data_IF_375522158054
#
_entry.id   IF_375522158054
#
_cell.length_a   1.000
_cell.length_b   1.000
_cell.length_c   1.000
_cell.angle_alpha   90.00
_cell.angle_beta   90.00
_cell.angle_gamma   90.00
#
_symmetry.space_group_name_H-M   'P 1'
#
loop_
_entity.id
_entity.type
_entity.pdbx_description
1 polymer ?
#
# COMPACT_ATOMS: atom_id res chain seq x y z
N UNK A 1 -9.30 -44.43 -17.06
CA UNK A 1 -7.73 -43.47 -17.05
C UNK A 1 -6.50 -44.51 -16.62
N UNK A 2 -5.44 -44.88 -16.99
CA UNK A 2 -4.58 -45.60 -16.79
C UNK A 2 -4.14 -44.69 -15.40
N UNK A 3 -4.35 -45.73 -14.47
CA UNK A 3 -3.87 -45.55 -12.98
C UNK A 3 -1.88 -45.34 -13.03
N UNK A 4 -1.31 -45.97 -14.05
CA UNK A 4 0.48 -45.73 -14.08
C UNK A 4 1.01 -44.06 -13.77
N UNK A 5 -0.18 -43.04 -14.74
CA UNK A 5 0.34 -41.67 -14.25
C UNK A 5 0.35 -40.97 -13.18
N UNK A 6 -0.73 -41.95 -11.92
CA UNK A 6 -1.08 -40.93 -10.53
C UNK A 6 0.34 -41.39 -9.36
N UNK A 7 1.34 -41.22 -9.80
CA UNK A 7 2.67 -41.55 -9.09
C UNK A 7 2.86 -40.23 -8.15
N UNK A 8 3.22 -40.46 -6.52
CA UNK A 8 3.65 -39.27 -5.66
C UNK A 8 4.88 -39.00 -6.04
N UNK A 9 5.13 -37.71 -6.73
CA UNK A 9 6.42 -37.15 -6.80
C UNK A 9 7.18 -36.48 -5.68
N UNK A 10 6.04 -35.90 -4.38
CA UNK A 10 6.67 -35.47 -3.67
C UNK A 10 5.53 -35.37 -2.49
N UNK A 11 5.94 -34.79 -1.43
CA UNK A 11 4.64 -34.73 0.14
C UNK A 11 5.86 -33.35 0.70
N UNK A 12 4.53 -32.72 0.87
CA UNK A 12 4.78 -31.40 1.67
C UNK A 12 4.11 -31.42 2.81
N UNK A 13 4.93 -31.86 4.08
CA UNK A 13 4.02 -32.03 5.88
C UNK A 13 3.30 -29.81 5.87
N UNK A 14 2.03 -30.43 6.17
CA UNK A 14 1.36 -28.76 6.00
C UNK A 14 1.16 -28.57 7.69
N UNK A 15 1.93 -27.30 8.05
CA UNK A 15 2.01 -26.70 9.51
C UNK A 15 1.24 -25.58 9.59
N UNK A 16 0.17 -25.59 10.73
CA UNK A 16 -0.80 -24.70 10.56
C UNK A 16 -0.76 -24.07 11.87
N UNK A 17 -1.02 -22.46 12.16
CA UNK A 17 -0.69 -21.86 13.51
C UNK A 17 -1.59 -20.67 13.17
N UNK A 18 -2.48 -20.25 14.01
CA UNK A 18 -3.23 -19.41 14.55
C UNK A 18 -2.64 -18.17 15.40
N UNK A 19 -1.50 -18.19 15.31
CA UNK A 19 -0.58 -17.07 16.13
C UNK A 19 -0.81 -15.66 16.02
N UNK A 20 -1.41 -15.52 14.37
CA UNK A 20 -1.41 -14.34 13.93
C UNK A 20 -2.54 -13.80 13.53
N UNK A 21 -3.73 -15.01 13.71
CA UNK A 21 -5.40 -14.75 12.70
C UNK A 21 -5.83 -13.39 12.85
N UNK A 22 -5.56 -12.80 14.29
CA UNK A 22 -5.93 -11.36 14.68
C UNK A 22 -5.16 -9.93 13.55
N UNK A 23 -3.93 -10.76 13.33
CA UNK A 23 -2.61 -9.58 13.10
C UNK A 23 -2.19 -9.27 11.65
N UNK A 24 -3.23 -10.23 10.77
CA UNK A 24 -3.05 -10.39 9.52
C UNK A 24 -3.82 -10.41 8.61
N UNK A 25 -3.55 -9.35 7.55
CA UNK A 25 -4.16 -8.54 7.04
C UNK A 25 -3.82 -8.84 5.43
N UNK A 26 -5.15 -8.80 4.43
CA UNK A 26 -4.64 -9.07 3.34
C UNK A 26 -5.02 -7.44 2.42
N UNK A 27 -4.10 -7.06 1.51
CA UNK A 27 -4.89 -5.66 0.85
C UNK A 27 -4.03 -6.25 -0.40
N UNK A 28 -4.51 -5.35 -1.14
CA UNK A 28 -4.68 -6.00 -2.87
C UNK A 28 -5.00 -4.24 -3.50
N UNK A 29 -4.07 -4.27 -4.34
CA UNK A 29 -4.15 -3.08 -5.25
C UNK A 29 -4.27 -3.39 -6.70
N UNK A 30 -5.93 -3.19 -6.69
CA UNK A 30 -6.37 -4.22 -8.37
C UNK A 30 -6.04 -3.03 -9.87
N UNK A 31 -5.35 -1.53 -9.44
CA UNK A 31 -5.13 -0.95 -10.31
C UNK A 31 -3.87 -1.05 -10.55
N UNK A 32 -3.09 -1.95 -10.32
CA UNK A 32 -1.52 -1.67 -9.83
C UNK A 32 -1.60 -2.81 -10.69
N UNK A 33 -0.93 -2.85 -11.93
CA UNK A 33 -0.40 -3.72 -12.71
C UNK A 33 1.52 -4.27 -11.98
N UNK A 34 1.95 -3.88 -11.23
CA UNK A 34 3.05 -3.97 -10.42
C UNK A 34 2.86 -3.96 -9.13
N UNK A 35 3.88 -4.52 -8.29
CA UNK A 35 3.98 -4.44 -6.95
C UNK A 35 3.86 -3.00 -6.51
N UNK A 36 3.45 -2.53 -4.82
CA UNK A 36 3.37 -1.37 -4.43
C UNK A 36 4.89 -0.95 -3.66
N UNK A 37 5.42 0.13 -4.93
CA UNK A 37 7.10 0.25 -4.21
C UNK A 37 7.27 1.62 -4.13
N UNK A 38 8.03 1.91 -3.51
CA UNK A 38 8.48 3.24 -3.24
C UNK A 38 9.14 3.77 -4.96
N UNK A 39 8.57 5.20 -5.48
CA UNK A 39 9.43 5.49 -6.44
C UNK A 39 10.37 5.95 -6.03
N UNK A 40 11.33 5.61 -7.43
CA UNK A 40 13.25 5.49 -7.62
C UNK A 40 13.17 7.23 -6.85
N UNK A 41 12.83 8.17 -7.17
CA UNK A 41 13.45 9.71 -6.53
C UNK A 41 12.95 9.93 -5.27
N UNK A 42 11.66 8.94 -4.48
CA UNK A 42 11.56 9.18 -3.26
C UNK A 42 12.60 8.39 -2.64
N UNK A 43 12.84 7.11 -3.05
CA UNK A 43 13.77 6.09 -2.43
C UNK A 43 15.28 6.60 -2.01
N UNK A 44 15.58 7.33 -3.22
CA UNK A 44 16.44 8.61 -3.04
C UNK A 44 17.13 9.25 -2.13
N UNK A 45 15.73 9.53 -2.13
CA UNK A 45 15.60 10.95 -1.16
C UNK A 45 15.16 10.22 0.23
N UNK A 46 15.52 8.75 0.56
CA UNK A 46 15.25 8.29 1.81
C UNK A 46 13.77 8.53 2.32
N UNK A 47 12.98 8.82 1.39
CA UNK A 47 11.45 9.12 1.80
C UNK A 47 11.03 7.19 1.67
N UNK A 48 9.75 6.91 2.27
CA UNK A 48 9.13 5.76 2.25
C UNK A 48 7.96 6.00 2.18
N UNK A 49 7.31 4.44 1.60
CA UNK A 49 5.49 4.49 2.24
C UNK A 49 5.64 4.46 3.37
N UNK A 50 4.39 5.01 3.56
CA UNK A 50 4.08 5.05 5.11
C UNK A 50 2.41 4.79 5.49
N UNK A 51 1.51 4.07 6.26
CA UNK A 51 0.99 3.19 6.34
C UNK A 51 -0.07 4.12 7.99
N UNK A 52 -1.14 4.02 7.51
CA UNK A 52 -1.58 4.41 8.56
C UNK A 52 -3.23 3.71 9.28
N UNK A 53 -3.57 2.83 10.16
CA UNK A 53 -4.81 2.35 10.41
C UNK A 53 -5.69 3.09 11.16
N UNK A 54 -6.94 3.21 11.01
CA UNK A 54 -7.85 3.93 11.31
C UNK A 54 -9.31 2.69 11.89
N UNK A 55 -9.01 2.18 13.03
CA UNK A 55 -9.48 1.16 13.83
C UNK A 55 -11.11 1.55 14.32
N UNK A 56 -11.63 2.40 13.79
CA UNK A 56 -13.12 2.64 14.38
C UNK A 56 -13.55 2.64 12.70
N UNK A 57 -13.09 2.98 12.11
CA UNK A 57 -13.69 2.84 10.45
C UNK A 57 -13.29 1.51 9.75
N UNK A 58 -12.10 0.48 10.90
CA UNK A 58 -11.42 -0.29 9.69
C UNK A 58 -10.78 -0.17 8.78
N UNK A 59 -10.01 1.33 8.66
CA UNK A 59 -9.82 1.73 7.28
C UNK A 59 -8.45 2.24 7.46
N UNK A 60 -7.65 1.08 6.16
CA UNK A 60 -6.35 1.21 5.95
C UNK A 60 -5.77 2.45 5.16
N UNK A 61 -4.69 2.86 5.28
CA UNK A 61 -4.60 4.35 4.16
C UNK A 61 -2.99 4.66 4.15
N UNK A 62 -2.59 4.34 2.84
CA UNK A 62 -0.83 4.26 2.27
C UNK A 62 -0.73 5.13 1.82
N UNK A 63 0.30 6.08 2.18
CA UNK A 63 1.02 7.28 1.35
C UNK A 63 2.33 7.51 0.99
N UNK A 64 2.08 7.19 -0.53
CA UNK A 64 2.89 6.96 -1.50
C UNK A 64 3.75 7.99 -1.99
N UNK A 65 5.43 8.27 -1.37
CA UNK A 65 5.57 9.55 -1.82
C UNK A 65 5.49 9.60 -3.70
N UNK A 66 5.98 10.79 -3.72
CA UNK A 66 5.71 11.20 -5.59
C UNK A 66 7.29 10.59 -6.14
N UNK A 67 6.57 10.60 -6.85
CA UNK A 67 8.22 10.19 -7.94
C UNK A 67 8.40 11.71 -8.82
N UNK A 68 9.44 12.58 -8.76
CA UNK A 68 9.66 14.16 -8.87
C UNK A 68 10.96 13.51 -9.96
N UNK A 69 11.23 12.57 -11.00
CA UNK A 69 11.75 12.36 -11.89
C UNK A 69 11.05 13.59 -12.78
N UNK A 70 11.67 14.04 -14.03
CA UNK A 70 11.08 14.98 -15.20
C UNK A 70 9.96 13.89 -15.88
N UNK A 71 10.26 12.82 -16.39
CA UNK A 71 10.05 11.32 -17.18
C UNK A 71 8.62 11.20 -16.53
N UNK A 72 8.15 11.40 -15.45
CA UNK A 72 6.63 11.15 -14.84
C UNK A 72 6.15 12.36 -13.91
N UNK A 73 6.90 13.10 -13.92
CA UNK A 73 6.11 14.42 -13.10
C UNK A 73 6.14 15.63 -13.65
N UNK A 74 4.96 16.13 -13.62
CA UNK A 74 4.51 17.39 -14.32
C UNK A 74 4.69 18.81 -13.00
N UNK A 75 4.77 19.45 -12.99
CA UNK A 75 4.78 20.86 -11.77
C UNK A 75 4.19 21.28 -11.59
N UNK A 76 3.19 21.33 -12.75
CA UNK A 76 1.95 22.30 -12.69
C UNK A 76 1.12 21.61 -12.23
N UNK A 77 0.84 20.52 -12.48
CA UNK A 77 -0.17 19.68 -12.33
C UNK A 77 0.20 19.20 -10.89
N UNK A 78 1.18 18.90 -9.80
CA UNK A 78 1.28 19.21 -8.73
C UNK A 78 1.60 20.42 -7.85
N UNK A 79 1.25 21.80 -8.48
CA UNK A 79 0.87 22.65 -7.51
C UNK A 79 -0.38 22.85 -7.69
N UNK A 80 -1.68 22.75 -8.80
CA UNK A 80 -2.70 22.36 -8.72
C UNK A 80 -3.22 21.33 -7.91
N UNK A 81 -2.86 20.23 -7.81
CA UNK A 81 -3.00 19.13 -6.76
C UNK A 81 -3.08 19.69 -5.11
N UNK A 82 -1.95 20.04 -5.24
CA UNK A 82 -1.24 20.25 -3.89
C UNK A 82 -2.00 21.33 -2.93
N UNK A 83 -2.68 22.37 -3.65
CA UNK A 83 -3.33 22.81 -3.31
C UNK A 83 -4.87 22.89 -3.05
N UNK A 84 -5.16 21.68 -3.97
CA UNK A 84 -6.90 20.84 -3.46
C UNK A 84 -6.46 19.82 -2.66
N UNK A 85 -5.49 19.56 -2.19
CA UNK A 85 -4.76 18.63 -1.27
C UNK A 85 -5.19 19.23 -0.02
N UNK A 86 -4.44 20.48 0.24
CA UNK A 86 -4.27 21.64 1.31
C UNK A 86 -5.94 22.00 1.81
N UNK A 87 -6.76 22.26 0.81
CA UNK A 87 -8.06 22.49 0.99
C UNK A 87 -8.96 21.35 1.42
N UNK A 88 -8.95 19.95 0.58
CA UNK A 88 -9.43 18.84 1.04
C UNK A 88 -9.02 18.41 3.12
N UNK A 89 -7.98 18.38 3.08
CA UNK A 89 -6.93 18.46 4.23
C UNK A 89 -7.96 19.30 5.75
N UNK A 90 -7.74 20.34 5.25
CA UNK A 90 -8.68 21.69 5.97
C UNK A 90 -10.02 21.09 6.16
N UNK A 91 -10.59 21.50 5.21
CA UNK A 91 -12.26 20.68 5.37
C UNK A 91 -12.12 19.24 6.23
N UNK A 92 -11.37 18.07 6.53
CA UNK A 92 -11.73 17.15 6.80
C UNK A 92 -10.90 17.30 7.98
N UNK A 93 -10.74 18.16 8.55
CA UNK A 93 -9.68 18.14 9.85
C UNK A 93 -8.36 17.07 9.60
N UNK A 94 -7.63 17.18 8.75
CA UNK A 94 -6.83 16.08 8.54
C UNK A 94 -5.03 16.80 8.36
N UNK A 95 -5.10 18.13 8.67
CA UNK A 95 -3.67 18.81 8.30
C UNK A 95 -2.82 18.24 8.77
N UNK A 96 -1.85 17.80 8.42
CA UNK A 96 -0.98 17.19 9.43
C UNK A 96 0.47 18.31 9.94
N UNK A 97 0.86 18.51 10.55
CA UNK A 97 2.09 19.47 11.20
C UNK A 97 2.70 19.92 9.90
N UNK A 98 3.02 20.53 9.52
CA UNK A 98 3.57 21.08 8.43
C UNK A 98 5.23 21.10 8.78
N UNK A 99 5.50 19.46 8.24
CA UNK A 99 6.64 18.78 8.73
C UNK A 99 7.49 19.99 6.68
N UNK A 100 7.99 20.78 6.64
CA UNK A 100 9.10 21.05 5.58
C UNK A 100 8.47 22.00 4.86
N UNK A 101 7.04 23.03 4.55
CA UNK A 101 6.95 23.72 3.91
C UNK A 101 6.99 25.01 4.25
N UNK A 102 8.24 25.51 4.24
CA UNK A 102 8.46 26.87 4.64
C UNK A 102 7.32 27.79 4.01
N UNK A 103 7.25 28.78 4.71
CA UNK A 103 6.51 30.07 4.63
C UNK A 103 6.71 30.53 3.64
N UNK A 104 5.71 30.27 2.30
CA UNK A 104 5.69 30.52 1.39
C UNK A 104 5.73 30.03 0.09
N UNK A 105 6.73 28.55 0.46
CA UNK A 105 6.31 27.76 -0.67
C UNK A 105 4.95 27.74 -1.49
N UNK A 106 5.12 27.17 -3.06
CA UNK A 106 4.10 26.77 -3.55
C UNK A 106 3.36 25.88 -3.19
N UNK A 107 1.88 25.30 -3.13
CA UNK A 107 1.20 23.95 -1.96
C UNK A 107 1.88 22.84 -3.35
N UNK A 108 2.56 22.35 -3.34
CA UNK A 108 2.83 20.82 -4.13
C UNK A 108 2.44 19.94 -3.28
N UNK A 109 2.25 18.81 -4.01
CA UNK A 109 1.71 17.19 -3.90
C UNK A 109 3.09 17.06 -3.72
N UNK A 110 3.40 16.03 -2.84
CA UNK A 110 4.28 15.58 -1.55
C UNK A 110 4.34 13.60 -1.62
N UNK A 111 2.59 12.95 -1.85
CA UNK A 111 2.42 12.00 -1.75
C UNK A 111 0.94 11.73 -2.19
N UNK A 112 1.01 10.68 -2.89
CA UNK A 112 -0.04 9.80 -3.19
C UNK A 112 -0.80 8.95 -1.98
N UNK A 113 -1.89 9.69 -1.62
CA UNK A 113 -3.18 8.56 -0.66
C UNK A 113 -3.92 7.58 -1.09
N UNK A 114 -3.65 6.07 -0.82
CA UNK A 114 -4.43 5.34 -1.34
C UNK A 114 -4.98 4.63 0.11
N UNK A 115 -6.60 4.48 -0.10
CA UNK A 115 -7.81 4.36 0.98
C UNK A 115 -8.06 2.82 0.48
N UNK A 116 -8.45 2.18 1.73
CA UNK A 116 -8.69 0.71 1.69
C UNK A 116 -10.45 0.69 1.51
N UNK A 117 -11.10 -0.13 0.87
CA UNK A 117 -12.12 -0.20 1.32
C UNK A 117 -12.25 -2.21 1.79
N UNK A 118 -13.38 -2.16 2.91
CA UNK A 118 -13.40 -3.28 3.43
C UNK A 118 -14.39 -4.75 2.42
N UNK A 119 -13.43 -5.32 1.80
CA UNK A 119 -13.99 -6.54 1.18
C UNK A 119 -14.72 -7.64 2.23
N UNK A 120 -15.99 -7.90 2.26
CA UNK A 120 -16.49 -9.24 3.02
C UNK A 120 -15.78 -10.36 2.59
N UNK A 121 -15.49 -11.38 2.83
CA UNK A 121 -15.07 -12.66 2.88
C UNK A 121 -15.90 -13.80 2.91
N UNK A 122 -15.80 -14.30 1.12
CA UNK A 122 -16.63 -15.42 0.83
C UNK A 122 -16.54 -16.33 1.68
N UNK A 123 -15.37 -17.06 2.36
CA UNK A 123 -15.05 -18.05 2.57
C UNK A 123 -13.55 -18.57 4.07
N UNK A 124 -12.64 -19.39 4.01
CA UNK A 124 -11.54 -18.83 5.30
C UNK A 124 -10.72 -18.95 3.84
N UNK A 125 -9.78 -17.93 4.42
CA UNK A 125 -8.85 -17.31 3.73
C UNK A 125 -7.66 -18.06 4.97
N UNK A 126 -6.38 -18.26 4.30
CA UNK A 126 -5.40 -18.49 4.91
C UNK A 126 -3.89 -18.51 4.49
N UNK A 127 -3.04 -17.88 5.22
CA UNK A 127 -1.79 -17.35 4.25
C UNK A 127 -0.53 -18.63 4.50
N UNK A 128 -0.57 -19.34 3.22
CA UNK A 128 0.70 -20.17 3.00
C UNK A 128 1.41 -19.60 3.06
N UNK A 129 2.93 -20.62 3.15
CA UNK A 129 4.48 -20.17 3.20
C UNK A 129 5.00 -21.27 2.91
N UNK A 130 5.67 -21.47 1.55
CA UNK A 130 6.58 -22.32 1.44
C UNK A 130 8.01 -22.39 1.65
N UNK A 131 8.83 -23.08 2.65
CA UNK A 131 10.20 -22.72 2.92
C UNK A 131 10.98 -23.95 3.04
N UNK A 132 11.80 -24.36 2.12
CA UNK A 132 12.94 -26.00 2.45
C UNK A 132 12.05 -26.93 2.33
N UNK A 133 10.81 -26.68 1.30
CA UNK A 133 10.15 -27.76 1.27
C UNK A 133 8.43 -28.33 2.25
N UNK A 134 8.49 -27.01 2.98
CA UNK A 134 7.21 -26.49 3.96
C UNK A 134 6.47 -26.10 3.74
#
# INVERSE_FOLDING_TARGET
MNEEDDRLVSVLPIHFSNALSTGVQLHQFPLLTRPLQVPPSASASGKRIRARLKPSSRRFEVHVPVDTRPEVWNVERSNELGAARMEDDKEKNQEQEKLKQREGDPPRLTEVRLRSEPVPHQGAYVLGIVRDGE
#
